data_IF_779499345998
#
_entry.id   IF_779499345998
#
_cell.length_a   1.000
_cell.length_b   1.000
_cell.length_c   1.000
_cell.angle_alpha   90.00
_cell.angle_beta   90.00
_cell.angle_gamma   90.00
#
_symmetry.space_group_name_H-M   'P 1'
#
loop_
_entity.id
_entity.type
_entity.pdbx_description
1 polymer ?
#
# COMPACT_ATOMS: atom_id res chain seq x y z
N UNK A 1 21.09 -31.09 -9.53
CA UNK A 1 19.68 -30.52 -8.67
C UNK A 1 19.96 -28.98 -9.57
N UNK A 2 19.37 -28.36 -10.44
CA UNK A 2 19.80 -26.81 -10.93
C UNK A 2 18.20 -26.39 -11.46
N UNK A 3 17.09 -27.00 -11.01
CA UNK A 3 16.04 -26.28 -12.10
C UNK A 3 14.63 -25.64 -11.11
N UNK A 4 15.26 -25.02 -10.08
CA UNK A 4 13.83 -24.58 -9.18
C UNK A 4 14.30 -22.76 -8.71
N UNK A 5 15.57 -22.66 -9.22
CA UNK A 5 15.52 -21.53 -9.13
C UNK A 5 15.28 -20.25 -9.94
N UNK A 6 14.74 -20.17 -11.45
CA UNK A 6 13.96 -19.74 -12.74
C UNK A 6 12.46 -19.62 -12.45
N UNK A 7 11.65 -20.37 -11.79
CA UNK A 7 10.08 -20.15 -12.02
C UNK A 7 10.15 -19.02 -10.31
N UNK A 8 11.05 -19.08 -9.94
CA UNK A 8 10.40 -18.55 -8.26
C UNK A 8 11.07 -17.02 -8.27
N UNK A 9 12.19 -16.57 -9.18
CA UNK A 9 12.39 -15.24 -9.74
C UNK A 9 11.05 -14.57 -10.36
N UNK A 10 10.86 -15.74 -11.34
CA UNK A 10 9.92 -14.75 -12.35
C UNK A 10 8.72 -14.61 -11.44
N UNK A 11 8.01 -15.23 -10.65
CA UNK A 11 7.06 -15.05 -10.07
C UNK A 11 7.04 -13.81 -9.18
N UNK A 12 7.97 -13.58 -7.84
CA UNK A 12 8.38 -12.23 -7.49
C UNK A 12 8.46 -11.04 -8.22
N UNK A 13 9.08 -10.89 -9.73
CA UNK A 13 8.93 -9.68 -10.25
C UNK A 13 7.72 -9.36 -10.31
N UNK A 14 7.12 -10.67 -10.98
CA UNK A 14 5.39 -9.93 -11.19
C UNK A 14 4.08 -9.99 -9.97
N UNK A 15 4.52 -10.13 -9.05
CA UNK A 15 4.29 -9.76 -8.13
C UNK A 15 4.37 -8.17 -7.31
N UNK A 16 5.49 -7.88 -7.52
CA UNK A 16 6.33 -6.41 -7.42
C UNK A 16 5.10 -5.73 -8.17
N UNK A 17 5.77 -6.23 -8.93
CA UNK A 17 4.86 -4.78 -10.67
C UNK A 17 3.70 -4.75 -10.61
N UNK A 18 2.75 -6.03 -9.66
CA UNK A 18 1.16 -5.60 -9.85
C UNK A 18 1.44 -5.01 -8.53
N UNK A 19 1.94 -5.40 -7.57
CA UNK A 19 1.43 -4.10 -6.05
C UNK A 19 2.20 -2.82 -6.55
N UNK A 20 3.37 -2.39 -6.93
CA UNK A 20 3.33 -0.47 -7.77
C UNK A 20 2.51 -0.14 -8.81
N UNK A 21 1.62 -1.10 -9.60
CA UNK A 21 0.84 -0.75 -10.64
C UNK A 21 0.00 -0.63 -9.71
N UNK A 22 -1.17 -1.18 -9.00
CA UNK A 22 -2.36 -0.98 -8.05
C UNK A 22 -1.95 0.63 -7.08
N UNK A 23 -0.61 0.59 -6.57
CA UNK A 23 -0.59 1.56 -6.04
C UNK A 23 -0.06 2.82 -6.51
N UNK A 24 0.21 3.25 -7.51
CA UNK A 24 -0.03 4.29 -8.54
C UNK A 24 -1.33 4.60 -9.29
N UNK A 25 -2.34 3.53 -9.18
CA UNK A 25 -3.28 3.39 -9.33
C UNK A 25 -4.36 4.08 -7.70
N UNK A 26 -4.00 3.90 -7.25
CA UNK A 26 -4.71 4.35 -5.58
C UNK A 26 -4.23 5.65 -5.72
N UNK A 27 -3.00 6.55 -5.41
CA UNK A 27 -2.12 7.77 -5.73
C UNK A 27 -3.02 8.54 -6.83
N UNK A 28 -3.59 7.51 -8.01
CA UNK A 28 -3.90 8.73 -8.77
C UNK A 28 -5.56 9.29 -8.57
N UNK A 29 -6.28 7.65 -7.77
CA UNK A 29 -7.54 8.08 -7.65
C UNK A 29 -7.36 9.02 -6.28
N UNK A 30 -6.42 9.21 -5.06
CA UNK A 30 -6.29 9.86 -4.18
C UNK A 30 -6.56 11.96 -4.82
N UNK A 31 -5.31 11.71 -5.67
CA UNK A 31 -5.11 13.05 -6.75
C UNK A 31 -6.26 13.36 -7.40
N UNK A 32 -7.42 12.61 -7.75
CA UNK A 32 -8.56 13.07 -8.15
C UNK A 32 -9.47 13.69 -7.46
N UNK A 33 -9.52 13.09 -5.92
CA UNK A 33 -9.93 14.36 -4.52
C UNK A 33 -9.05 15.28 -3.93
N UNK A 34 -7.96 14.98 -4.14
CA UNK A 34 -7.36 15.94 -3.66
C UNK A 34 -6.00 16.56 -4.71
N UNK A 35 -6.91 18.03 -4.52
CA UNK A 35 -5.87 19.05 -5.43
C UNK A 35 -4.35 19.24 -4.98
N UNK A 36 -4.15 19.41 -3.64
CA UNK A 36 -3.03 19.69 -3.40
C UNK A 36 -1.95 18.26 -3.60
N UNK A 37 -2.35 17.49 -3.52
CA UNK A 37 -1.68 15.91 -4.27
C UNK A 37 -1.49 16.33 -5.77
N UNK A 38 -2.66 16.58 -6.33
CA UNK A 38 -2.79 16.45 -8.04
C UNK A 38 -1.30 17.22 -8.21
N UNK A 39 -1.14 18.70 -7.59
CA UNK A 39 -0.52 19.99 -7.89
C UNK A 39 1.33 19.17 -7.63
N UNK A 40 1.22 18.49 -6.54
CA UNK A 40 2.32 17.72 -6.36
C UNK A 40 3.34 17.04 -7.12
N UNK A 41 1.94 16.10 -7.91
CA UNK A 41 2.36 15.18 -8.75
C UNK A 41 2.72 15.83 -9.91
N UNK A 42 2.10 16.59 -10.47
CA UNK A 42 2.18 17.29 -11.86
C UNK A 42 3.69 17.89 -11.47
N UNK A 43 3.50 18.99 -10.49
CA UNK A 43 4.79 19.74 -10.47
C UNK A 43 6.16 18.95 -10.29
N UNK A 44 6.05 17.44 -9.53
CA UNK A 44 7.56 16.42 -9.95
C UNK A 44 7.29 16.00 -11.27
N UNK A 45 6.51 15.76 -12.32
CA UNK A 45 6.46 15.22 -13.88
C UNK A 45 6.60 16.10 -14.55
N UNK A 46 6.70 17.86 -14.52
CA UNK A 46 6.93 18.81 -15.42
C UNK A 46 8.33 18.22 -15.73
N UNK A 47 8.46 18.92 -16.88
CA UNK A 47 10.08 18.78 -17.82
C UNK A 47 10.41 17.32 -17.62
N UNK A 48 9.91 16.15 -16.96
CA UNK A 48 10.49 14.94 -17.37
C UNK A 48 10.19 14.28 -18.91
N UNK A 49 11.01 13.72 -19.62
CA UNK A 49 10.67 13.17 -20.56
C UNK A 49 10.51 11.40 -20.28
N UNK A 50 9.35 11.03 -19.89
CA UNK A 50 9.38 9.81 -19.66
C UNK A 50 8.10 9.02 -21.58
N UNK A 51 8.87 7.89 -21.75
CA UNK A 51 8.71 7.64 -22.87
C UNK A 51 7.95 6.08 -22.50
N UNK A 52 6.20 6.67 -22.72
CA UNK A 52 5.63 5.09 -21.84
C UNK A 52 4.74 5.02 -23.64
N UNK A 53 5.07 3.56 -23.59
CA UNK A 53 4.77 2.34 -24.22
C UNK A 53 3.11 1.60 -24.31
N UNK A 54 2.55 1.78 -23.08
CA UNK A 54 1.54 1.29 -22.70
C UNK A 54 0.21 2.10 -21.91
N UNK A 55 -0.98 1.97 -22.23
CA UNK A 55 -2.37 2.17 -21.26
C UNK A 55 -2.29 1.20 -19.91
N UNK A 56 -1.87 1.31 -18.87
CA UNK A 56 -1.86 0.74 -17.72
C UNK A 56 -3.14 0.37 -16.95
N UNK A 57 -4.05 -0.43 -17.28
CA UNK A 57 -5.53 -0.55 -16.79
C UNK A 57 -5.24 -0.49 -14.84
N UNK A 58 -6.12 0.80 -14.15
CA UNK A 58 -6.44 1.11 -12.91
C UNK A 58 -6.54 -0.86 -12.24
N UNK A 59 -5.81 -1.36 -11.23
CA UNK A 59 -6.30 -2.42 -10.88
C UNK A 59 -7.33 -2.45 -9.92
N UNK A 60 -8.50 -3.39 -10.19
CA UNK A 60 -9.46 -3.51 -9.40
C UNK A 60 -9.09 -3.02 -7.84
N UNK A 61 -8.35 -3.68 -7.44
CA UNK A 61 -8.34 -3.29 -5.36
C UNK A 61 -7.55 -2.15 -5.54
N UNK A 62 -7.47 -0.85 -6.59
CA UNK A 62 -6.47 0.23 -6.05
C UNK A 62 -7.08 0.38 -4.33
N UNK A 63 -8.69 1.03 -4.14
CA UNK A 63 -8.98 1.40 -3.71
C UNK A 63 -9.00 1.13 -2.12
N UNK A 64 -8.45 -0.33 -1.75
CA UNK A 64 -7.41 -0.94 -0.71
C UNK A 64 -6.27 -0.29 -0.32
N UNK A 65 -5.62 0.24 -1.38
CA UNK A 65 -4.12 0.77 -0.99
C UNK A 65 -4.58 2.30 -0.98
N UNK A 66 -5.34 3.08 -0.67
CA UNK A 66 -5.50 4.37 -1.09
C UNK A 66 -4.86 5.01 0.39
N UNK A 67 -3.76 5.99 0.19
CA UNK A 67 -3.06 6.63 1.42
C UNK A 67 -4.26 7.28 2.63
N UNK A 68 -4.00 7.34 3.51
CA UNK A 68 -4.58 7.66 4.42
C UNK A 68 -4.90 9.37 4.63
N UNK A 69 -4.19 9.47 4.13
CA UNK A 69 -3.89 11.38 4.07
C UNK A 69 -3.08 11.80 3.36
N UNK A 70 -2.82 12.73 2.60
CA UNK A 70 -2.61 13.70 1.46
C UNK A 70 -0.67 13.79 1.75
N UNK A 71 -0.48 13.59 2.91
CA UNK A 71 1.12 13.49 3.41
C UNK A 71 1.39 11.86 3.30
N UNK A 72 0.67 10.87 3.36
CA UNK A 72 1.04 9.81 2.88
C UNK A 72 0.82 9.40 1.56
N UNK A 73 -0.29 10.15 1.15
CA UNK A 73 0.19 9.99 -0.62
C UNK A 73 1.32 10.89 -1.18
N UNK A 74 1.77 11.50 -0.69
CA UNK A 74 3.06 12.41 -1.35
C UNK A 74 4.40 11.38 -1.05
N UNK A 75 4.18 11.38 0.38
CA UNK A 75 5.28 10.12 0.82
C UNK A 75 5.44 8.81 -0.11
N UNK A 76 3.95 8.01 -0.23
CA UNK A 76 4.30 6.61 -1.48
C UNK A 76 4.56 7.57 -2.67
N UNK A 77 4.17 8.50 -3.16
CA UNK A 77 4.55 8.85 -4.22
C UNK A 77 6.00 9.12 -4.48
N UNK A 78 6.70 9.75 -3.58
CA UNK A 78 7.96 9.77 -3.33
C UNK A 78 8.88 9.04 -3.27
N UNK A 79 8.16 7.85 -2.56
CA UNK A 79 9.28 6.65 -2.56
C UNK A 79 9.08 6.38 -3.82
N UNK A 80 7.84 5.67 -4.49
CA UNK A 80 7.94 5.34 -5.81
C UNK A 80 8.51 5.87 -7.12
N UNK A 81 8.57 7.39 -6.56
CA UNK A 81 9.71 7.81 -7.42
C UNK A 81 11.75 7.31 -7.63
N UNK A 82 11.65 7.22 -6.52
CA UNK A 82 13.02 6.50 -6.31
C UNK A 82 13.14 5.24 -5.86
N UNK A 83 12.02 4.24 -6.67
CA UNK A 83 12.41 2.98 -6.96
C UNK A 83 12.74 3.19 -9.02
N UNK A 84 12.66 4.07 -9.02
CA UNK A 84 12.66 4.37 -10.71
C UNK A 84 11.94 3.28 -11.47
N UNK A 85 10.74 2.80 -11.03
CA UNK A 85 9.97 1.87 -11.96
C UNK A 85 8.92 2.46 -13.16
N UNK A 86 9.89 2.68 -14.02
CA UNK A 86 9.02 3.65 -15.21
C UNK A 86 7.58 2.80 -15.18
N UNK A 87 7.48 1.48 -15.24
CA UNK A 87 6.31 0.65 -15.73
C UNK A 87 5.28 1.25 -14.67
N UNK A 88 5.58 0.91 -13.66
CA UNK A 88 4.89 1.64 -12.03
C UNK A 88 4.67 2.93 -12.19
N UNK A 89 5.31 3.81 -12.74
CA UNK A 89 4.96 5.22 -12.44
C UNK A 89 3.83 5.61 -13.78
N UNK A 90 3.33 4.88 -14.98
CA UNK A 90 2.96 4.85 -16.21
C UNK A 90 1.46 5.13 -15.46
N UNK A 91 1.04 4.89 -14.86
CA UNK A 91 -0.65 5.59 -14.19
C UNK A 91 -0.72 6.90 -14.03
N UNK A 92 0.09 7.27 -13.15
CA UNK A 92 0.21 8.68 -12.64
C UNK A 92 1.04 9.60 -13.61
N UNK A 93 1.83 9.16 -14.62
CA UNK A 93 2.41 10.56 -15.49
C UNK A 93 1.24 10.30 -16.88
N UNK A 94 0.40 9.23 -17.02
CA UNK A 94 -0.64 9.05 -18.02
C UNK A 94 -1.24 10.01 -17.27
N UNK A 95 -1.88 10.20 -16.51
CA UNK A 95 -3.01 10.93 -15.36
C UNK A 95 -2.15 12.57 -15.41
N UNK A 96 -1.34 12.52 -14.92
CA UNK A 96 -0.54 14.36 -14.57
C UNK A 96 -0.59 14.76 -16.12
N UNK A 97 -0.33 14.24 -17.23
CA UNK A 97 -0.72 14.94 -18.46
C UNK A 97 -2.12 15.09 -18.50
N UNK A 98 -3.17 14.81 -18.31
CA UNK A 98 -4.38 14.78 -18.93
C UNK A 98 -4.83 16.23 -17.58
N UNK A 99 -4.24 15.76 -16.96
CA UNK A 99 -4.63 16.68 -15.86
C UNK A 99 -4.31 18.65 -15.74
N UNK A 100 -3.14 18.13 -16.48
CA UNK A 100 -2.53 19.94 -17.09
C UNK A 100 -3.18 20.49 -18.22
N UNK A 101 -3.69 19.36 -18.96
CA UNK A 101 -4.51 19.72 -20.23
C UNK A 101 -5.51 20.16 -19.96
N UNK A 102 -6.58 19.78 -19.01
CA UNK A 102 -7.86 20.47 -17.70
C UNK A 102 -7.49 21.61 -17.23
N UNK A 103 -6.35 21.69 -16.45
CA UNK A 103 -6.31 23.41 -15.81
C UNK A 103 -5.74 23.92 -16.96
N UNK A 104 -4.93 24.11 -17.97
CA UNK A 104 -4.70 24.92 -18.76
C UNK A 104 -5.83 25.11 -19.83
N UNK A 105 -6.45 24.53 -19.91
CA UNK A 105 -7.94 24.93 -20.57
C UNK A 105 -8.98 25.72 -19.40
N UNK A 106 -8.90 25.69 -17.83
CA UNK A 106 -9.25 26.48 -16.61
C UNK A 106 -8.75 27.92 -16.47
N UNK A 107 -6.99 27.57 -16.86
CA UNK A 107 -6.42 29.14 -16.95
C UNK A 107 -7.48 30.74 -17.81
N UNK A 108 -8.71 29.95 -18.51
CA UNK A 108 -9.28 31.45 -19.18
C UNK A 108 -10.28 32.24 -18.29
N UNK A 109 -10.22 31.64 -16.49
CA UNK A 109 -10.94 32.54 -16.08
C UNK A 109 -10.55 32.01 -14.24
N UNK A 110 -9.94 33.60 -14.16
CA UNK A 110 -9.74 33.66 -13.04
C UNK A 110 -8.16 33.84 -11.91
N UNK A 111 -7.93 34.32 -11.40
CA UNK A 111 -6.91 34.48 -10.31
C UNK A 111 -7.78 34.69 -8.66
N UNK A 112 -7.68 34.16 -8.36
CA UNK A 112 -8.00 34.20 -6.93
C UNK A 112 -7.16 33.64 -5.96
N UNK A 113 -6.27 34.84 -5.08
CA UNK A 113 -5.76 34.75 -4.04
C UNK A 113 -6.34 34.10 -2.79
N UNK A 114 -5.33 33.04 -2.75
CA UNK A 114 -5.84 32.30 -1.38
C UNK A 114 -5.17 32.65 -0.50
N UNK A 115 -4.93 32.99 0.90
CA UNK A 115 -4.56 33.08 2.06
C UNK A 115 -4.07 31.36 2.87
N UNK A 116 -2.54 31.80 3.16
CA UNK A 116 -2.00 30.32 3.72
C UNK A 116 -2.04 30.46 5.49
N UNK A 117 -3.39 29.80 5.61
CA UNK A 117 -3.58 29.69 7.12
C UNK A 117 -2.05 28.92 7.95
N UNK A 118 -1.09 29.51 8.67
CA UNK A 118 -0.53 28.56 9.17
C UNK A 118 -1.36 28.17 10.53
N UNK A 119 -1.06 26.79 11.13
CA UNK A 119 -1.63 26.49 12.26
C UNK A 119 -1.11 24.85 12.24
N UNK A 120 0.07 25.30 13.48
CA UNK A 120 1.21 24.68 14.59
C UNK A 120 0.30 23.78 15.22
N UNK A 121 -0.62 22.49 14.70
CA UNK A 121 -0.82 22.13 16.03
C UNK A 121 -0.16 20.92 16.37
N UNK A 122 -0.21 20.42 17.50
CA UNK A 122 0.78 19.35 17.61
C UNK A 122 0.29 17.85 16.58
N UNK A 123 1.77 17.56 16.14
CA UNK A 123 1.78 16.63 15.25
C UNK A 123 1.00 15.11 15.77
N UNK A 124 -0.19 15.01 15.84
CA UNK A 124 -0.60 13.32 16.28
C UNK A 124 -0.45 12.40 15.43
N UNK A 125 1.27 11.57 15.30
CA UNK A 125 1.64 10.96 14.44
C UNK A 125 0.95 9.96 14.65
N UNK A 126 0.02 9.41 13.11
CA UNK A 126 -1.33 8.72 12.92
C UNK A 126 -0.42 7.39 13.60
N UNK A 127 -0.75 6.42 14.16
CA UNK A 127 -0.51 4.68 14.62
C UNK A 127 -0.82 4.27 13.00
N UNK A 128 0.21 3.22 12.76
CA UNK A 128 0.18 2.26 11.73
C UNK A 128 -0.33 1.16 12.40
N UNK A 129 -1.31 0.84 11.56
CA UNK A 129 -1.73 -0.90 12.03
C UNK A 129 -1.04 -2.39 11.48
N UNK A 130 -0.55 -3.19 12.01
CA UNK A 130 -0.44 -4.14 11.52
C UNK A 130 -1.54 -4.93 11.78
N UNK A 131 -2.42 -5.55 10.35
CA UNK A 131 -3.75 -6.14 10.30
C UNK A 131 -3.91 -7.72 10.36
N UNK A 132 -4.16 -8.57 11.30
CA UNK A 132 -4.51 -9.77 11.29
C UNK A 132 -5.84 -10.20 10.82
N UNK A 133 -6.25 -10.88 9.55
CA UNK A 133 -7.01 -11.51 9.49
C UNK A 133 -7.25 -13.19 9.73
N UNK A 134 -7.81 -13.81 10.96
CA UNK A 134 -8.12 -14.94 11.22
C UNK A 134 -9.02 -15.62 11.56
N UNK A 135 -8.85 -16.66 11.40
CA UNK A 135 -10.74 -17.31 12.14
C UNK A 135 -10.12 -17.99 13.59
N UNK A 136 -11.53 -16.90 13.85
CA UNK A 136 -11.79 -17.35 14.95
C UNK A 136 -12.01 -18.72 16.27
N UNK A 137 -12.72 -19.32 15.37
CA UNK A 137 -13.01 -21.01 15.78
C UNK A 137 -11.85 -21.35 15.65
N UNK A 138 -10.53 -21.31 14.82
CA UNK A 138 -9.49 -22.09 15.30
C UNK A 138 -8.42 -21.81 15.91
N UNK A 139 -8.89 -20.85 16.62
CA UNK A 139 -7.59 -20.55 17.70
C UNK A 139 -7.93 -19.79 19.10
N UNK A 140 -7.62 -20.10 19.79
CA UNK A 140 -8.14 -19.39 21.45
C UNK A 140 -7.02 -18.37 21.75
N UNK A 141 -7.91 -17.48 22.22
CA UNK A 141 -7.91 -16.07 22.31
C UNK A 141 -6.34 -16.07 22.94
N UNK A 142 -5.89 -16.58 23.73
CA UNK A 142 -4.32 -16.59 24.63
C UNK A 142 -3.20 -17.02 23.56
N UNK A 143 -4.03 -17.55 22.63
CA UNK A 143 -2.62 -18.17 21.74
C UNK A 143 -2.77 -16.46 20.64
N UNK A 144 -3.28 -15.82 20.63
CA UNK A 144 -3.24 -14.52 19.25
C UNK A 144 -2.22 -13.53 19.44
N UNK A 145 -2.08 -13.48 20.42
CA UNK A 145 -0.35 -12.71 20.77
C UNK A 145 0.59 -13.41 20.21
N UNK A 146 0.94 -14.52 20.40
CA UNK A 146 2.01 -15.68 20.01
C UNK A 146 1.92 -15.48 18.95
N UNK A 147 0.49 -15.55 18.61
CA UNK A 147 0.71 -15.52 16.34
C UNK A 147 1.11 -14.64 15.95
N UNK A 148 0.69 -13.30 16.45
CA UNK A 148 0.83 -11.78 15.93
C UNK A 148 2.33 -11.50 16.27
N UNK A 149 3.05 -11.78 17.43
CA UNK A 149 4.33 -12.05 17.05
C UNK A 149 5.11 -12.68 16.12
N UNK A 150 4.77 -13.83 15.91
CA UNK A 150 5.65 -14.32 15.46
C UNK A 150 5.33 -13.95 13.53
N UNK A 151 3.95 -13.84 13.33
CA UNK A 151 3.99 -13.45 11.80
C UNK A 151 4.36 -11.99 11.49
N UNK A 152 3.85 -11.13 12.31
CA UNK A 152 4.86 -9.74 12.26
C UNK A 152 6.08 -9.98 11.99
N UNK A 153 6.98 -10.50 13.00
CA UNK A 153 8.44 -10.59 12.69
C UNK A 153 8.81 -11.26 11.23
N UNK A 154 7.85 -12.41 10.98
CA UNK A 154 8.12 -12.64 9.41
C UNK A 154 7.75 -11.80 8.60
N UNK A 155 6.70 -11.57 8.54
CA UNK A 155 6.62 -10.80 7.42
C UNK A 155 7.63 -9.56 7.47
N UNK A 156 7.77 -8.57 8.50
CA UNK A 156 8.73 -7.64 8.41
C UNK A 156 10.25 -8.28 7.92
N UNK A 157 10.60 -9.36 8.70
CA UNK A 157 12.11 -9.99 8.20
C UNK A 157 11.75 -10.25 6.30
N UNK A 158 10.71 -10.84 6.30
CA UNK A 158 10.43 -10.97 4.79
C UNK A 158 10.62 -9.37 3.83
N UNK A 159 9.94 -8.45 4.05
CA UNK A 159 9.90 -7.25 3.85
C UNK A 159 11.67 -6.57 4.02
N UNK A 160 12.40 -6.53 4.81
CA UNK A 160 13.84 -6.01 5.01
C UNK A 160 15.38 -6.86 4.33
N UNK A 161 14.32 -8.33 4.53
CA UNK A 161 14.83 -8.98 3.39
C UNK A 161 15.21 -8.58 1.47
N UNK A 162 13.90 -7.99 1.57
CA UNK A 162 13.52 -7.29 -0.12
C UNK A 162 13.91 -6.56 -0.36
N UNK A 163 14.70 -5.51 0.78
CA UNK A 163 14.85 -4.11 0.81
C UNK A 163 16.87 -4.46 1.03
N UNK A 164 17.43 -5.82 0.80
CA UNK A 164 18.91 -6.00 0.99
C UNK A 164 19.22 -5.54 2.66
N UNK A 165 18.50 -5.58 3.52
CA UNK A 165 18.61 -4.79 5.10
C UNK A 165 18.32 -3.25 5.24
N UNK A 166 18.14 -2.08 3.93
CA UNK A 166 18.32 -0.90 4.00
C UNK A 166 16.54 -0.64 4.27
N UNK A 167 16.18 -0.28 5.73
CA UNK A 167 15.16 -0.58 6.01
C UNK A 167 14.45 0.94 5.89
N UNK A 168 15.17 2.32 5.27
CA UNK A 168 14.81 3.21 4.55
C UNK A 168 14.20 3.42 3.20
N UNK A 169 14.72 1.71 2.84
CA UNK A 169 14.05 1.56 1.69
C UNK A 169 12.40 0.84 1.70
N UNK A 170 12.00 0.47 2.64
CA UNK A 170 10.91 -0.57 3.05
C UNK A 170 9.32 0.97 2.58
N UNK A 171 8.39 0.62 2.54
CA UNK A 171 7.02 1.08 2.35
C UNK A 171 7.03 2.20 3.71
N UNK A 172 6.22 3.37 3.33
CA UNK A 172 6.09 4.29 3.96
C UNK A 172 5.62 4.17 5.34
N UNK A 173 4.22 3.26 4.98
CA UNK A 173 3.62 2.61 6.42
C UNK A 173 3.78 1.57 6.64
N UNK A 174 4.82 0.74 5.89
CA UNK A 174 5.86 -0.49 7.10
C UNK A 174 6.90 0.17 7.83
N UNK A 175 7.99 1.56 7.04
CA UNK A 175 9.04 2.02 7.60
C UNK A 175 8.16 3.10 9.03
N UNK A 176 7.30 3.32 9.28
CA UNK A 176 6.55 4.13 10.52
C UNK A 176 6.40 3.04 11.39
N UNK A 177 5.24 1.68 10.92
CA UNK A 177 4.79 0.88 11.87
C UNK A 177 6.73 0.25 12.53
N UNK A 178 7.13 0.09 11.77
CA UNK A 178 8.85 -0.57 12.09
C UNK A 178 9.34 0.58 13.34
N UNK A 179 9.35 1.68 12.93
CA UNK A 179 10.12 3.09 14.13
C UNK A 179 9.40 3.59 14.79
N UNK A 180 8.26 3.30 14.59
CA UNK A 180 6.86 4.46 15.50
C UNK A 180 6.03 2.75 16.62
N UNK A 181 5.02 3.86 17.10
CA UNK A 181 3.85 2.69 17.78
C UNK A 181 3.71 1.65 16.92
N UNK A 182 3.97 0.48 17.12
CA UNK A 182 3.69 -0.59 16.79
C UNK A 182 2.06 -1.14 17.30
N UNK A 183 1.13 -0.69 16.74
CA UNK A 183 -0.29 -1.52 16.75
C UNK A 183 -0.39 -2.52 16.03
N UNK A 184 -1.37 -3.70 16.77
CA UNK A 184 -1.52 -4.47 15.89
C UNK A 184 -3.56 -4.81 16.41
N UNK A 185 -4.02 -5.08 15.47
CA UNK A 185 -5.19 -5.50 14.98
C UNK A 185 -5.90 -6.93 14.69
N UNK A 186 -6.73 -7.75 15.50
CA UNK A 186 -7.09 -8.74 15.09
C UNK A 186 -8.71 -8.83 14.51
N UNK A 187 -9.24 -9.44 13.56
CA UNK A 187 -10.39 -9.18 12.76
C UNK A 187 -10.70 -10.87 12.57
N UNK A 188 -12.13 -11.10 12.69
CA UNK A 188 -12.42 -12.23 12.28
C UNK A 188 -12.83 -12.91 10.86
N UNK A 189 -12.32 -13.83 10.56
CA UNK A 189 -12.99 -14.57 8.81
C UNK A 189 -13.89 -14.88 8.87
N UNK A 190 -14.92 -15.15 10.03
CA UNK A 190 -16.23 -16.24 9.89
C UNK A 190 -16.90 -16.75 8.88
N UNK A 191 -16.97 -15.23 7.82
CA UNK A 191 -18.05 -15.56 6.54
C UNK A 191 -17.20 -15.61 5.10
N UNK A 192 -15.93 -15.10 4.97
CA UNK A 192 -15.08 -15.21 3.94
C UNK A 192 -14.20 -16.09 4.20
N UNK A 193 -14.02 -16.47 2.79
CA UNK A 193 -12.92 -17.88 2.14
C UNK A 193 -11.43 -17.59 2.42
N UNK A 194 -11.33 -17.86 2.82
CA UNK A 194 -9.76 -18.11 3.16
C UNK A 194 -8.68 -18.02 1.96
N UNK A 195 -9.08 -18.70 0.96
CA UNK A 195 -9.19 -18.49 -0.82
C UNK A 195 -9.17 -17.76 -0.97
N UNK A 196 -10.39 -17.14 -1.07
CA UNK A 196 -9.99 -15.39 -1.78
C UNK A 196 -9.45 -14.58 -1.51
N UNK A 197 -9.55 -14.31 0.44
CA UNK A 197 -8.61 -12.97 0.81
C UNK A 197 -7.16 -13.67 0.07
N UNK A 198 -6.71 -15.19 0.29
CA UNK A 198 -5.75 -15.18 -0.48
C UNK A 198 -5.21 -14.91 -2.14
N UNK A 199 -5.71 -15.11 -2.37
CA UNK A 199 -6.13 -14.35 -3.88
C UNK A 199 -6.14 -13.26 -4.35
N UNK A 200 -6.82 -12.32 -3.42
CA UNK A 200 -6.85 -11.03 -3.49
C UNK A 200 -5.69 -10.53 -3.13
N UNK A 201 -4.99 -11.00 -1.76
CA UNK A 201 -3.85 -10.29 -1.73
C UNK A 201 -2.28 -10.52 -2.11
N UNK A 202 -2.83 -11.62 -3.17
CA UNK A 202 -1.85 -12.07 -3.91
C UNK A 202 -2.30 -11.16 -5.69
N UNK A 203 -3.39 -10.87 -5.56
CA UNK A 203 -3.56 -10.07 -6.68
C UNK A 203 -3.52 -8.45 -6.57
N UNK A 204 -3.31 -8.13 -5.32
CA UNK A 204 -3.08 -6.78 -4.91
C UNK A 204 -1.40 -6.69 -4.90
N UNK A 205 -1.04 -7.77 -4.75
CA UNK A 205 0.73 -7.81 -4.53
C UNK A 205 1.21 -7.44 -3.50
N UNK A 206 0.46 -7.02 -2.10
CA UNK A 206 0.87 -7.06 -0.67
C UNK A 206 1.86 -8.13 -0.60
N UNK A 207 2.77 -7.57 0.48
CA UNK A 207 3.29 -8.10 1.28
C UNK A 207 2.47 -8.69 2.11
N UNK A 208 2.23 -10.17 2.58
CA UNK A 208 1.49 -11.09 3.42
C UNK A 208 2.37 -12.06 4.03
N UNK A 209 1.54 -12.49 5.38
CA UNK A 209 2.23 -14.41 6.02
C UNK A 209 1.15 -14.87 5.95
N UNK A 210 1.03 -15.86 5.38
CA UNK A 210 -0.19 -17.28 5.88
C UNK A 210 -0.20 -17.70 7.66
N UNK A 211 -0.98 -17.50 7.86
CA UNK A 211 -0.66 -18.20 9.45
C UNK A 211 -1.61 -19.73 9.16
N UNK A 212 -0.62 -20.05 9.68
CA UNK A 212 -1.00 -21.87 9.47
C UNK A 212 -0.97 -22.85 11.14
N UNK A 213 -1.77 -23.67 10.81
CA UNK A 213 -2.45 -24.37 12.05
C UNK A 213 -2.22 -26.40 11.42
N UNK A 214 -1.27 -26.63 11.55
CA UNK A 214 -1.41 -28.07 11.09
C UNK A 214 -1.58 -28.24 9.84
N UNK A 215 -0.68 -27.66 8.90
CA UNK A 215 -0.59 -27.18 7.40
C UNK A 215 -1.91 -26.87 7.07
N UNK A 216 -3.08 -26.47 7.78
CA UNK A 216 -3.70 -25.61 7.19
C UNK A 216 -3.81 -24.04 7.63
N UNK A 217 -3.78 -23.16 6.38
CA UNK A 217 -4.13 -21.47 6.67
C UNK A 217 -5.82 -21.22 7.53
N UNK A 218 -5.19 -20.84 8.43
CA UNK A 218 -6.29 -20.46 9.39
C UNK A 218 -6.29 -18.93 9.52
N UNK A 219 -5.55 -17.88 8.79
CA UNK A 219 -5.46 -16.97 8.50
C UNK A 219 -4.09 -16.14 7.67
N UNK A 220 -4.44 -14.67 7.91
CA UNK A 220 -2.87 -13.70 7.07
C UNK A 220 -2.71 -12.47 8.16
N UNK A 221 -1.41 -12.69 8.47
CA UNK A 221 -1.04 -11.20 8.65
C UNK A 221 -0.52 -10.74 7.19
N UNK A 222 -1.12 -8.76 7.84
CA UNK A 222 -1.20 -8.36 6.37
C UNK A 222 -0.36 -7.37 6.72
N UNK A 223 0.22 -6.44 5.57
CA UNK A 223 1.49 -5.34 5.69
C UNK A 223 0.87 -4.07 5.69
N UNK A 224 1.03 -3.14 6.75
CA UNK A 224 0.39 -2.13 7.04
C UNK A 224 0.14 -1.15 5.88
N UNK A 225 0.48 -1.29 4.64
CA UNK A 225 0.42 -0.46 3.62
C UNK A 225 -1.47 -0.51 2.78
N UNK A 226 -1.97 -1.79 3.41
CA UNK A 226 -3.46 -1.88 2.99
C UNK A 226 -4.67 -0.92 4.36
N UNK A 227 -5.06 -0.14 3.55
CA UNK A 227 -5.58 1.14 4.47
C UNK A 227 -7.09 0.27 5.08
N UNK A 228 -6.86 1.02 6.42
CA UNK A 228 -7.94 0.07 7.94
C UNK A 228 -9.25 0.34 6.99
N UNK A 229 -9.56 0.85 6.61
CA UNK A 229 -11.23 0.76 5.93
C UNK A 229 -11.26 -1.13 5.37
N UNK A 230 -10.71 -1.34 4.45
CA UNK A 230 -10.79 -2.27 3.88
C UNK A 230 -11.40 -3.68 5.31
N UNK A 231 -10.87 -3.47 6.41
CA UNK A 231 -10.67 -4.16 7.64
C UNK A 231 -12.30 -4.03 8.34
N UNK A 232 -13.18 -2.82 8.01
CA UNK A 232 -14.32 -2.20 8.26
C UNK A 232 -15.28 -3.30 7.83
N UNK A 233 -15.43 -4.14 7.27
CA UNK A 233 -16.41 -5.28 7.08
C UNK A 233 -15.92 -6.57 8.00
N UNK A 234 -14.87 -6.57 8.34
CA UNK A 234 -14.82 -8.00 9.39
C UNK A 234 -14.59 -7.58 10.55
N UNK A 235 -14.96 -8.19 11.84
CA UNK A 235 -15.49 -8.22 13.10
C UNK A 235 -14.20 -7.93 14.16
N UNK A 236 -14.11 -7.12 14.73
CA UNK A 236 -12.92 -6.84 15.54
C UNK A 236 -12.58 -8.26 16.80
N UNK A 237 -11.47 -8.63 16.80
CA UNK A 237 -11.15 -9.56 17.82
C UNK A 237 -10.69 -9.08 19.01
N UNK A 238 -11.14 -8.99 20.16
CA UNK A 238 -11.11 -7.90 21.29
C UNK A 238 -9.76 -9.25 22.15
N UNK A 239 -8.60 -8.34 22.25
CA UNK A 239 -7.25 -9.29 23.07
C UNK A 239 -8.11 -9.21 24.46
#
# INVERSE_FOLDING_TARGET
>A
MKKNNKTYTKKKVAQKDKYLSNLSSAIVLAAKEDKTLAKYISEKFLGRDFKFSKNVKAGEYAYVLMPSSTDMAIRKFDWLLELENEEALAPLISWSKSYEDEQAKNLVVGIVGMAIPGVTLGIIKKRFTMNFLIKKSSVKKSALVNIGIKSSTNLLSRCIKKVNGNTNKLEPELYDWLHGDRDVQFFDLENNSISDIGNMLTELGVDYVEIRQNTKTIGYTISPVVNDDFFHKYKKISL
#
